data_IF_423852548846
#
_entry.id   IF_423852548846
#
_cell.length_a   1.000
_cell.length_b   1.000
_cell.length_c   1.000
_cell.angle_alpha   90.00
_cell.angle_beta   90.00
_cell.angle_gamma   90.00
#
_symmetry.space_group_name_H-M   'P 1'
#
loop_
_entity.id
_entity.type
_entity.pdbx_description
1 polymer ?
2 non-polymer ?
3 water ?
#
# COMPACT_ATOMS: atom_id res chain seq x y z
N UNK A 1 6.00 8.64 -37.01
CA UNK A 1 4.54 8.68 -36.75
C UNK A 1 4.17 9.69 -35.66
N UNK A 2 3.69 9.20 -34.52
CA UNK A 2 3.31 10.05 -33.41
C UNK A 2 3.56 9.37 -32.08
N UNK A 3 4.20 10.09 -31.16
CA UNK A 3 4.51 9.54 -29.84
C UNK A 3 3.65 10.12 -28.73
N UNK A 4 3.48 9.33 -27.67
CA UNK A 4 2.70 9.71 -26.50
C UNK A 4 3.56 9.40 -25.28
N UNK A 5 3.76 10.39 -24.42
CA UNK A 5 4.58 10.19 -23.23
C UNK A 5 4.10 10.94 -21.99
N UNK A 6 4.73 10.63 -20.86
CA UNK A 6 4.41 11.25 -19.58
C UNK A 6 5.68 11.67 -18.84
N UNK A 7 5.56 12.71 -18.03
CA UNK A 7 6.69 13.21 -17.26
C UNK A 7 6.99 12.29 -16.08
N UNK A 8 5.95 11.71 -15.51
CA UNK A 8 6.10 10.81 -14.37
C UNK A 8 5.11 9.65 -14.46
N UNK A 9 5.64 8.44 -14.58
CA UNK A 9 4.80 7.25 -14.69
C UNK A 9 4.52 6.58 -13.33
N UNK A 10 5.15 7.10 -12.29
CA UNK A 10 4.97 6.59 -10.93
C UNK A 10 4.66 7.81 -10.06
N UNK A 11 3.38 8.13 -9.94
CA UNK A 11 2.97 9.30 -9.17
C UNK A 11 2.47 9.02 -7.76
N UNK A 12 3.06 9.73 -6.80
CA UNK A 12 2.72 9.61 -5.39
C UNK A 12 2.29 10.99 -4.93
N UNK A 13 1.16 11.06 -4.23
CA UNK A 13 0.65 12.34 -3.75
C UNK A 13 -0.19 12.11 -2.50
N UNK A 14 -0.07 13.01 -1.51
CA UNK A 14 -0.83 12.87 -0.27
C UNK A 14 -2.34 12.92 -0.51
N UNK A 15 -3.09 12.18 0.31
CA UNK A 15 -4.54 12.14 0.20
C UNK A 15 -5.14 13.54 0.34
N UNK A 16 -6.26 13.76 -0.34
CA UNK A 16 -7.00 15.03 -0.31
C UNK A 16 -6.37 16.19 -1.06
N UNK A 17 -5.23 15.95 -1.71
CA UNK A 17 -4.56 16.99 -2.47
C UNK A 17 -4.81 16.86 -3.96
N UNK A 18 -4.56 17.95 -4.68
CA UNK A 18 -4.74 18.00 -6.12
C UNK A 18 -3.54 17.37 -6.81
N UNK A 19 -3.79 16.80 -7.98
CA UNK A 19 -2.73 16.18 -8.76
C UNK A 19 -3.12 16.16 -10.23
N UNK A 20 -2.13 16.37 -11.09
CA UNK A 20 -2.36 16.37 -12.52
C UNK A 20 -1.60 15.20 -13.13
N UNK A 21 -2.33 14.28 -13.76
CA UNK A 21 -1.70 13.15 -14.41
C UNK A 21 -1.38 13.66 -15.82
N UNK A 22 -0.09 13.84 -16.10
CA UNK A 22 0.34 14.36 -17.39
C UNK A 22 0.40 13.35 -18.53
N UNK A 23 0.10 13.84 -19.73
CA UNK A 23 0.11 13.03 -20.95
C UNK A 23 0.39 13.96 -22.12
N UNK A 24 1.64 13.99 -22.57
CA UNK A 24 2.02 14.84 -23.69
C UNK A 24 2.11 14.00 -24.96
N UNK A 25 1.88 14.64 -26.09
CA UNK A 25 1.94 13.97 -27.39
C UNK A 25 2.34 14.94 -28.50
N UNK A 26 2.92 14.40 -29.56
CA UNK A 26 3.34 15.20 -30.70
C UNK A 26 3.12 14.40 -31.98
N UNK A 27 2.84 15.12 -33.07
CA UNK A 27 2.59 14.49 -34.35
C UNK A 27 1.12 14.36 -34.68
N UNK A 28 0.26 14.81 -33.77
CA UNK A 28 -1.18 14.74 -33.97
C UNK A 28 -1.74 16.09 -34.39
N UNK A 29 -2.82 16.05 -35.17
CA UNK A 29 -3.47 17.26 -35.65
C UNK A 29 -4.83 17.46 -34.98
N UNK A 30 -5.68 16.44 -35.05
CA UNK A 30 -7.00 16.48 -34.43
C UNK A 30 -7.14 15.25 -33.53
N UNK A 31 -6.43 15.26 -32.40
CA UNK A 31 -6.44 14.16 -31.43
C UNK A 31 -7.66 13.96 -30.54
N UNK A 32 -8.00 12.69 -30.34
CA UNK A 32 -9.08 12.30 -29.46
C UNK A 32 -8.34 11.74 -28.25
N UNK A 33 -8.53 12.35 -27.09
CA UNK A 33 -7.86 11.89 -25.88
C UNK A 33 -8.84 11.15 -24.98
N UNK A 34 -8.44 9.96 -24.53
CA UNK A 34 -9.29 9.17 -23.64
C UNK A 34 -8.47 8.63 -22.48
N UNK A 35 -9.13 8.41 -21.35
CA UNK A 35 -8.46 7.91 -20.16
C UNK A 35 -9.24 6.79 -19.52
N UNK A 36 -8.54 5.74 -19.09
CA UNK A 36 -9.19 4.63 -18.42
C UNK A 36 -8.48 4.31 -17.12
N UNK A 37 -9.29 3.89 -16.14
CA UNK A 37 -8.82 3.56 -14.81
C UNK A 37 -8.96 2.07 -14.56
N UNK A 38 -7.84 1.43 -14.23
CA UNK A 38 -7.81 0.01 -13.95
C UNK A 38 -7.36 -0.23 -12.51
N UNK A 39 -8.21 -0.92 -11.75
CA UNK A 39 -7.94 -1.25 -10.37
C UNK A 39 -8.51 -2.65 -10.19
N UNK A 40 -7.62 -3.63 -10.06
CA UNK A 40 -8.06 -5.01 -9.92
C UNK A 40 -8.62 -5.46 -11.25
N UNK A 41 -9.89 -5.84 -11.27
CA UNK A 41 -10.56 -6.29 -12.49
C UNK A 41 -11.48 -5.20 -13.05
N UNK A 42 -11.70 -4.16 -12.25
CA UNK A 42 -12.56 -3.03 -12.62
C UNK A 42 -11.92 -2.12 -13.67
N UNK A 43 -12.65 -1.88 -14.76
CA UNK A 43 -12.18 -1.01 -15.83
C UNK A 43 -13.21 0.09 -16.06
N UNK A 44 -12.84 1.33 -15.73
CA UNK A 44 -13.73 2.48 -15.91
C UNK A 44 -13.11 3.56 -16.78
N UNK A 45 -13.94 4.22 -17.59
CA UNK A 45 -13.45 5.31 -18.43
C UNK A 45 -13.55 6.62 -17.67
N UNK A 46 -12.45 7.37 -17.62
CA UNK A 46 -12.43 8.65 -16.93
C UNK A 46 -12.67 9.75 -17.95
N UNK A 47 -12.17 9.52 -19.16
CA UNK A 47 -12.31 10.48 -20.23
C UNK A 47 -12.70 9.74 -21.51
N UNK A 48 -13.78 10.20 -22.12
CA UNK A 48 -14.31 9.62 -23.35
C UNK A 48 -14.45 10.75 -24.36
N UNK A 49 -13.90 10.54 -25.56
CA UNK A 49 -13.95 11.53 -26.63
C UNK A 49 -13.50 12.93 -26.17
N UNK A 50 -12.40 12.96 -25.41
CA UNK A 50 -11.80 14.20 -24.89
C UNK A 50 -12.68 14.91 -23.86
N UNK A 51 -13.54 14.15 -23.21
CA UNK A 51 -14.46 14.70 -22.24
C UNK A 51 -14.53 13.83 -20.99
N UNK A 52 -14.46 14.46 -19.82
CA UNK A 52 -14.53 13.74 -18.56
C UNK A 52 -15.91 13.10 -18.42
N UNK A 53 -15.93 11.81 -18.08
CA UNK A 53 -17.17 11.06 -17.92
C UNK A 53 -17.95 11.48 -16.68
N UNK A 54 -19.24 11.14 -16.67
CA UNK A 54 -20.15 11.50 -15.57
C UNK A 54 -19.69 11.24 -14.13
N UNK A 55 -19.29 10.00 -13.81
CA UNK A 55 -18.85 9.72 -12.44
C UNK A 55 -17.59 10.45 -11.98
N UNK A 56 -16.88 11.08 -12.92
CA UNK A 56 -15.65 11.81 -12.59
C UNK A 56 -15.76 13.31 -12.85
N UNK A 57 -16.86 13.73 -13.46
CA UNK A 57 -17.06 15.13 -13.82
C UNK A 57 -17.04 16.15 -12.69
N UNK A 58 -17.29 15.70 -11.46
CA UNK A 58 -17.33 16.59 -10.31
C UNK A 58 -15.99 16.95 -9.70
N UNK A 59 -14.94 16.21 -10.04
CA UNK A 59 -13.62 16.49 -9.48
C UNK A 59 -12.44 16.35 -10.44
N UNK A 60 -12.71 15.96 -11.69
CA UNK A 60 -11.64 15.82 -12.68
C UNK A 60 -11.83 16.79 -13.84
N UNK A 61 -10.80 17.58 -14.11
CA UNK A 61 -10.85 18.55 -15.19
C UNK A 61 -9.90 18.14 -16.31
N UNK A 62 -10.39 18.23 -17.54
CA UNK A 62 -9.62 17.89 -18.73
C UNK A 62 -8.84 19.05 -19.32
N UNK A 63 -7.71 18.71 -19.93
CA UNK A 63 -6.85 19.67 -20.62
C UNK A 63 -6.07 18.81 -21.62
N UNK A 64 -5.58 19.43 -22.68
CA UNK A 64 -4.84 18.70 -23.70
C UNK A 64 -3.53 18.09 -23.19
N UNK A 65 -3.05 18.55 -22.04
CA UNK A 65 -1.79 18.05 -21.47
C UNK A 65 -1.94 17.07 -20.31
N UNK A 66 -3.18 16.73 -19.96
CA UNK A 66 -3.41 15.80 -18.87
C UNK A 66 -4.69 16.07 -18.11
N UNK A 67 -5.00 15.21 -17.14
CA UNK A 67 -6.21 15.39 -16.34
C UNK A 67 -5.83 15.83 -14.92
N UNK A 68 -6.58 16.77 -14.38
CA UNK A 68 -6.30 17.26 -13.04
C UNK A 68 -7.41 16.91 -12.05
N UNK A 69 -7.01 16.26 -10.96
CA UNK A 69 -7.92 15.87 -9.89
C UNK A 69 -7.88 17.01 -8.89
N UNK A 70 -9.04 17.57 -8.57
CA UNK A 70 -9.08 18.65 -7.59
C UNK A 70 -8.75 18.08 -6.21
N UNK A 71 -8.96 16.77 -6.05
CA UNK A 71 -8.65 16.05 -4.81
C UNK A 71 -8.72 14.54 -5.04
N UNK A 72 -7.79 13.82 -4.43
CA UNK A 72 -7.74 12.36 -4.55
C UNK A 72 -7.87 11.70 -3.19
N UNK A 73 -8.41 10.48 -3.19
CA UNK A 73 -8.57 9.70 -1.98
C UNK A 73 -7.88 8.37 -2.22
N UNK A 74 -7.73 7.58 -1.16
CA UNK A 74 -7.08 6.27 -1.26
C UNK A 74 -7.80 5.35 -2.25
N UNK A 75 -9.06 5.67 -2.57
CA UNK A 75 -9.86 4.89 -3.50
C UNK A 75 -9.42 5.11 -4.95
N UNK A 76 -8.57 6.11 -5.17
CA UNK A 76 -8.08 6.42 -6.50
C UNK A 76 -6.81 5.67 -6.91
N UNK A 77 -6.23 4.91 -5.99
CA UNK A 77 -5.03 4.13 -6.28
C UNK A 77 -5.27 3.22 -7.47
N UNK A 78 -4.29 3.15 -8.37
CA UNK A 78 -4.42 2.29 -9.54
C UNK A 78 -3.65 2.82 -10.72
N UNK A 79 -3.89 2.26 -11.90
CA UNK A 79 -3.19 2.75 -13.07
C UNK A 79 -4.14 3.42 -14.06
N UNK A 80 -3.71 4.57 -14.55
CA UNK A 80 -4.47 5.37 -15.49
C UNK A 80 -3.74 5.33 -16.81
N UNK A 81 -4.47 5.02 -17.87
CA UNK A 81 -3.89 4.91 -19.20
C UNK A 81 -4.42 6.00 -20.13
N UNK A 82 -3.51 6.84 -20.61
CA UNK A 82 -3.88 7.90 -21.52
C UNK A 82 -3.80 7.35 -22.94
N UNK A 83 -4.92 7.41 -23.64
CA UNK A 83 -5.00 6.91 -25.01
C UNK A 83 -5.26 8.03 -26.00
N UNK A 84 -4.25 8.31 -26.82
CA UNK A 84 -4.37 9.36 -27.82
C UNK A 84 -4.46 8.76 -29.21
N UNK A 85 -5.42 9.25 -29.98
CA UNK A 85 -5.65 8.76 -31.32
C UNK A 85 -5.93 9.92 -32.27
N UNK A 86 -5.43 9.82 -33.49
CA UNK A 86 -5.68 10.85 -34.50
C UNK A 86 -7.08 10.56 -35.01
N UNK A 87 -7.89 11.60 -35.19
CA UNK A 87 -9.26 11.38 -35.67
C UNK A 87 -9.21 10.54 -36.95
N UNK A 88 -9.79 9.34 -36.88
CA UNK A 88 -9.77 8.42 -38.01
C UNK A 88 -9.10 7.12 -37.60
N UNK A 89 -8.30 7.16 -36.54
CA UNK A 89 -7.63 5.97 -36.05
C UNK A 89 -6.33 5.53 -36.69
N UNK A 90 -5.82 6.30 -37.64
CA UNK A 90 -4.57 5.95 -38.33
C UNK A 90 -3.36 5.97 -37.39
N UNK A 91 -3.21 7.07 -36.67
CA UNK A 91 -2.11 7.25 -35.73
C UNK A 91 -2.62 6.98 -34.32
N UNK A 92 -1.88 6.19 -33.55
CA UNK A 92 -2.28 5.84 -32.19
C UNK A 92 -1.12 5.69 -31.22
N UNK A 93 -1.42 5.92 -29.94
CA UNK A 93 -0.41 5.79 -28.91
C UNK A 93 -1.05 5.80 -27.53
N UNK A 94 -0.33 5.27 -26.54
CA UNK A 94 -0.83 5.23 -25.17
C UNK A 94 0.28 5.14 -24.13
N UNK A 95 -0.01 5.64 -22.93
CA UNK A 95 0.95 5.60 -21.85
C UNK A 95 0.23 5.41 -20.51
N UNK A 96 0.77 4.51 -19.69
CA UNK A 96 0.19 4.22 -18.38
C UNK A 96 0.87 4.99 -17.25
N UNK A 97 0.10 5.31 -16.22
CA UNK A 97 0.61 6.05 -15.07
C UNK A 97 0.04 5.44 -13.80
N UNK A 98 0.93 5.00 -12.91
CA UNK A 98 0.46 4.40 -11.67
C UNK A 98 0.36 5.45 -10.58
N UNK A 99 -0.83 5.58 -10.01
CA UNK A 99 -1.08 6.55 -8.95
C UNK A 99 -1.14 5.88 -7.58
N UNK A 100 -0.37 6.42 -6.65
CA UNK A 100 -0.34 5.93 -5.28
C UNK A 100 -0.65 7.12 -4.37
N UNK A 101 -1.80 7.06 -3.73
CA UNK A 101 -2.24 8.11 -2.81
C UNK A 101 -1.65 7.82 -1.43
N UNK A 102 -0.81 8.73 -0.95
CA UNK A 102 -0.13 8.58 0.33
C UNK A 102 -0.98 8.76 1.59
N UNK A 103 -0.92 7.76 2.46
CA UNK A 103 -1.65 7.76 3.72
C UNK A 103 -0.70 7.12 4.74
N UNK A 104 -0.38 7.84 5.83
CA UNK A 104 0.52 7.26 6.84
C UNK A 104 -0.16 6.13 7.58
N UNK A 105 0.62 5.21 8.16
CA UNK A 105 0.04 4.09 8.89
C UNK A 105 -0.72 4.49 10.15
N UNK A 106 -1.75 3.70 10.45
CA UNK A 106 -2.56 3.90 11.65
C UNK A 106 -1.95 3.03 12.75
N UNK A 107 -2.34 3.29 13.99
CA UNK A 107 -1.85 2.52 15.14
C UNK A 107 -2.21 1.07 14.90
N UNK A 108 -1.21 0.20 14.77
CA UNK A 108 -1.50 -1.22 14.54
C UNK A 108 -2.02 -1.94 15.77
N UNK A 109 -2.73 -3.04 15.56
CA UNK A 109 -3.23 -3.85 16.67
C UNK A 109 -2.38 -5.11 16.68
N UNK A 110 -2.28 -5.76 17.83
CA UNK A 110 -1.53 -7.01 17.93
C UNK A 110 -2.36 -8.10 18.56
N UNK A 111 -2.04 -9.34 18.21
CA UNK A 111 -2.72 -10.50 18.76
C UNK A 111 -1.63 -11.35 19.39
N UNK A 112 -1.57 -11.31 20.72
CA UNK A 112 -0.59 -12.08 21.46
C UNK A 112 -1.31 -12.97 22.46
N UNK A 113 -1.22 -14.29 22.26
CA UNK A 113 -1.87 -15.24 23.16
C UNK A 113 -1.27 -15.13 24.56
N UNK A 114 -2.14 -14.95 25.55
CA UNK A 114 -1.71 -14.80 26.94
C UNK A 114 -0.96 -16.02 27.47
N UNK A 115 -1.33 -17.21 26.99
CA UNK A 115 -0.70 -18.45 27.41
C UNK A 115 -0.51 -19.41 26.24
N UNK A 116 0.66 -20.02 26.18
CA UNK A 116 0.98 -20.99 25.14
C UNK A 116 1.72 -22.17 25.75
N UNK A 117 1.56 -23.34 25.14
CA UNK A 117 2.21 -24.55 25.62
C UNK A 117 3.57 -24.75 24.95
N UNK A 118 4.61 -24.88 25.78
CA UNK A 118 5.98 -25.10 25.32
C UNK A 118 6.03 -26.33 24.40
N UNK A 119 6.71 -26.19 23.27
CA UNK A 119 6.80 -27.27 22.31
C UNK A 119 5.85 -27.03 21.14
N UNK A 120 4.82 -26.23 21.38
CA UNK A 120 3.84 -25.93 20.35
C UNK A 120 4.16 -24.66 19.55
N UNK A 121 3.31 -24.39 18.57
CA UNK A 121 3.46 -23.23 17.70
C UNK A 121 2.67 -22.03 18.23
N UNK A 122 3.22 -20.84 18.02
CA UNK A 122 2.57 -19.61 18.44
C UNK A 122 2.89 -18.52 17.42
N UNK A 123 1.85 -17.91 16.86
CA UNK A 123 2.02 -16.85 15.88
C UNK A 123 1.46 -15.55 16.44
N UNK A 124 2.31 -14.54 16.59
CA UNK A 124 1.87 -13.25 17.09
C UNK A 124 1.67 -12.37 15.87
N UNK A 125 0.52 -11.71 15.77
CA UNK A 125 0.25 -10.87 14.61
C UNK A 125 0.31 -9.39 14.91
N UNK A 126 0.61 -8.62 13.87
CA UNK A 126 0.72 -7.18 13.95
C UNK A 126 0.25 -6.63 12.63
N UNK A 127 -0.73 -5.73 12.67
CA UNK A 127 -1.22 -5.15 11.43
C UNK A 127 -2.08 -3.90 11.56
N UNK A 128 -2.17 -3.20 10.43
CA UNK A 128 -2.98 -2.00 10.28
C UNK A 128 -3.35 -2.03 8.79
N UNK A 129 -4.47 -1.42 8.43
CA UNK A 129 -4.90 -1.45 7.03
C UNK A 129 -5.14 -0.09 6.37
N UNK A 130 -4.67 0.99 6.98
CA UNK A 130 -4.87 2.31 6.41
C UNK A 130 -3.71 2.84 5.59
N UNK A 131 -2.50 2.44 5.96
CA UNK A 131 -1.32 2.88 5.25
C UNK A 131 -1.31 2.64 3.76
N UNK A 132 -0.78 3.62 3.03
CA UNK A 132 -0.67 3.55 1.58
C UNK A 132 0.62 4.29 1.19
N UNK A 133 1.63 3.55 0.70
CA UNK A 133 1.69 2.10 0.47
C UNK A 133 1.61 1.28 1.76
N UNK A 134 1.41 -0.05 1.64
CA UNK A 134 1.31 -0.96 2.79
C UNK A 134 2.48 -0.87 3.76
N UNK A 135 2.18 -0.92 5.05
CA UNK A 135 3.20 -0.84 6.08
C UNK A 135 3.97 -2.15 6.25
N UNK A 136 5.20 -2.02 6.74
CA UNK A 136 6.05 -3.17 7.05
C UNK A 136 6.13 -3.15 8.57
N UNK A 137 6.42 -4.29 9.18
CA UNK A 137 6.44 -4.37 10.63
C UNK A 137 7.74 -4.86 11.26
N UNK A 138 7.89 -4.52 12.54
CA UNK A 138 9.05 -4.92 13.33
C UNK A 138 8.57 -5.19 14.76
N UNK A 139 9.23 -6.13 15.44
CA UNK A 139 8.83 -6.51 16.80
C UNK A 139 9.81 -6.20 17.93
N UNK A 140 9.27 -6.16 19.15
CA UNK A 140 10.04 -5.88 20.35
C UNK A 140 9.64 -6.83 21.47
N UNK A 141 10.62 -7.23 22.27
CA UNK A 141 10.40 -8.11 23.41
C UNK A 141 11.05 -7.46 24.63
N UNK A 142 10.24 -7.14 25.63
CA UNK A 142 10.72 -6.49 26.85
C UNK A 142 11.57 -5.25 26.52
N UNK A 143 11.16 -4.52 25.48
CA UNK A 143 11.86 -3.31 25.07
C UNK A 143 12.99 -3.49 24.08
N UNK A 144 13.39 -4.74 23.84
CA UNK A 144 14.48 -5.04 22.92
C UNK A 144 13.99 -5.26 21.49
N UNK A 145 14.63 -4.59 20.54
CA UNK A 145 14.29 -4.74 19.13
C UNK A 145 14.83 -6.12 18.71
N UNK A 146 13.92 -7.01 18.34
CA UNK A 146 14.27 -8.38 17.95
C UNK A 146 15.19 -8.54 16.75
N UNK A 147 15.20 -7.55 15.87
CA UNK A 147 16.07 -7.58 14.70
C UNK A 147 16.69 -6.20 14.51
N UNK A 148 18.01 -6.16 14.33
CA UNK A 148 18.72 -4.89 14.13
C UNK A 148 19.85 -5.06 13.12
N UNK A 154 20.01 -8.86 11.94
CA UNK A 154 20.71 -9.31 13.14
C UNK A 154 19.72 -9.55 14.28
N UNK A 155 19.75 -10.77 14.82
CA UNK A 155 18.86 -11.17 15.91
C UNK A 155 19.27 -10.65 17.29
N UNK A 156 18.28 -10.35 18.12
CA UNK A 156 18.52 -9.87 19.48
C UNK A 156 19.08 -10.99 20.35
N UNK A 157 18.75 -12.23 19.98
CA UNK A 157 19.20 -13.43 20.68
C UNK A 157 18.99 -14.69 19.83
N UNK A 158 19.95 -15.61 19.90
CA UNK A 158 19.90 -16.86 19.15
C UNK A 158 19.21 -17.96 19.95
N UNK A 159 18.95 -17.68 21.22
CA UNK A 159 18.32 -18.61 22.15
C UNK A 159 16.85 -18.96 21.83
N UNK A 160 16.33 -18.43 20.71
CA UNK A 160 14.95 -18.68 20.31
C UNK A 160 14.80 -19.13 18.86
N UNK A 161 13.77 -19.93 18.61
CA UNK A 161 13.48 -20.46 17.28
C UNK A 161 12.37 -19.63 16.65
N UNK A 162 12.63 -18.33 16.49
CA UNK A 162 11.63 -17.44 15.93
C UNK A 162 11.89 -16.98 14.50
N UNK A 163 10.84 -16.46 13.88
CA UNK A 163 10.89 -15.97 12.52
C UNK A 163 9.96 -14.78 12.44
N UNK A 164 10.34 -13.79 11.65
CA UNK A 164 9.53 -12.60 11.47
C UNK A 164 9.38 -12.28 10.00
N UNK A 165 8.13 -12.09 9.58
CA UNK A 165 7.79 -11.74 8.21
C UNK A 165 7.40 -10.26 8.27
N UNK A 166 8.27 -9.38 7.75
CA UNK A 166 8.04 -7.93 7.74
C UNK A 166 6.81 -7.47 6.95
N UNK A 167 6.44 -8.22 5.92
CA UNK A 167 5.30 -7.86 5.10
C UNK A 167 3.93 -8.21 5.68
N UNK A 168 3.84 -9.35 6.36
CA UNK A 168 2.57 -9.74 6.98
C UNK A 168 2.55 -9.28 8.44
N UNK A 169 3.74 -9.21 9.04
CA UNK A 169 3.87 -8.79 10.42
C UNK A 169 3.86 -9.94 11.41
N UNK A 170 3.84 -11.17 10.90
CA UNK A 170 3.83 -12.36 11.75
C UNK A 170 5.14 -12.62 12.48
N UNK A 171 5.03 -12.89 13.77
CA UNK A 171 6.16 -13.25 14.61
C UNK A 171 5.84 -14.70 14.93
N UNK A 172 6.64 -15.61 14.40
CA UNK A 172 6.40 -17.04 14.59
C UNK A 172 7.39 -17.77 15.50
N UNK A 173 6.86 -18.44 16.52
CA UNK A 173 7.67 -19.24 17.45
C UNK A 173 7.26 -20.69 17.21
N UNK A 174 8.21 -21.49 16.73
CA UNK A 174 7.94 -22.90 16.46
C UNK A 174 9.24 -23.70 16.59
N UNK A 175 9.42 -24.39 17.72
CA UNK A 175 8.48 -24.44 18.84
C UNK A 175 8.71 -23.29 19.83
N UNK A 176 7.72 -23.03 20.68
CA UNK A 176 7.84 -21.98 21.69
C UNK A 176 8.54 -22.57 22.91
N UNK A 177 9.41 -21.79 23.53
CA UNK A 177 10.13 -22.23 24.72
C UNK A 177 9.82 -21.27 25.86
N UNK A 178 10.21 -21.64 27.08
CA UNK A 178 9.95 -20.80 28.24
C UNK A 178 10.62 -19.43 28.07
N UNK A 179 11.73 -19.42 27.34
CA UNK A 179 12.47 -18.20 27.07
C UNK A 179 11.67 -17.17 26.26
N UNK A 180 10.72 -17.64 25.46
CA UNK A 180 9.91 -16.77 24.63
C UNK A 180 8.83 -16.04 25.41
N UNK A 181 8.68 -16.41 26.67
CA UNK A 181 7.70 -15.77 27.55
C UNK A 181 8.16 -14.32 27.74
N UNK A 182 7.24 -13.37 27.60
CA UNK A 182 7.60 -11.97 27.76
C UNK A 182 6.57 -10.96 27.27
N UNK A 183 6.95 -9.69 27.27
CA UNK A 183 6.07 -8.61 26.83
C UNK A 183 6.45 -8.15 25.42
N UNK A 184 5.50 -8.28 24.49
CA UNK A 184 5.74 -7.91 23.10
C UNK A 184 4.88 -6.77 22.59
N UNK A 185 5.41 -6.04 21.62
CA UNK A 185 4.69 -4.96 20.95
C UNK A 185 5.36 -4.76 19.61
N UNK A 186 4.63 -4.16 18.67
CA UNK A 186 5.18 -3.95 17.34
C UNK A 186 4.99 -2.54 16.83
N UNK A 187 5.63 -2.25 15.70
CA UNK A 187 5.51 -0.94 15.06
C UNK A 187 5.36 -1.10 13.56
N UNK A 188 4.60 -0.18 12.96
CA UNK A 188 4.34 -0.19 11.53
C UNK A 188 4.84 1.09 10.90
N UNK A 189 5.41 0.97 9.71
CA UNK A 189 5.89 2.15 8.98
C UNK A 189 5.90 1.88 7.49
N UNK A 190 5.72 2.94 6.70
CA UNK A 190 5.70 2.79 5.25
C UNK A 190 6.49 3.90 4.54
N UNK A 191 7.46 4.47 5.24
CA UNK A 191 8.28 5.52 4.67
C UNK A 191 7.60 6.87 4.53
N UNK A 192 6.35 6.97 4.99
CA UNK A 192 5.59 8.21 4.91
C UNK A 192 4.98 8.55 6.26
N UNK A 193 5.15 9.80 6.68
CA UNK A 193 4.62 10.23 7.96
C UNK A 193 5.51 9.71 9.07
N UNK A 194 4.90 9.23 10.14
CA UNK A 194 5.66 8.72 11.27
C UNK A 194 5.25 7.29 11.59
N UNK A 195 6.20 6.49 12.06
CA UNK A 195 5.93 5.11 12.41
C UNK A 195 5.02 5.09 13.64
N UNK A 196 4.21 4.05 13.76
CA UNK A 196 3.29 3.94 14.88
C UNK A 196 3.53 2.64 15.62
N UNK A 197 3.42 2.68 16.94
CA UNK A 197 3.61 1.48 17.73
C UNK A 197 2.26 0.99 18.25
N UNK A 198 2.19 -0.29 18.58
CA UNK A 198 0.97 -0.87 19.11
C UNK A 198 1.12 -0.94 20.63
N UNK A 199 0.07 -1.43 21.28
CA UNK A 199 0.10 -1.61 22.72
C UNK A 199 0.89 -2.89 23.00
N UNK A 200 1.39 -3.02 24.22
CA UNK A 200 2.15 -4.20 24.60
C UNK A 200 1.24 -5.27 25.16
N UNK A 201 1.68 -6.51 25.04
CA UNK A 201 0.93 -7.66 25.54
C UNK A 201 1.91 -8.71 25.99
N UNK A 202 1.60 -9.36 27.11
CA UNK A 202 2.46 -10.39 27.65
C UNK A 202 2.02 -11.80 27.27
N UNK A 203 3.00 -12.63 26.96
CA UNK A 203 2.76 -14.03 26.62
C UNK A 203 3.44 -14.93 27.65
N UNK A 204 2.67 -15.84 28.23
CA UNK A 204 3.19 -16.77 29.21
C UNK A 204 3.34 -18.15 28.58
N UNK A 205 4.51 -18.75 28.73
CA UNK A 205 4.78 -20.07 28.17
C UNK A 205 4.84 -21.11 29.29
N UNK A 206 3.85 -21.99 29.33
CA UNK A 206 3.77 -23.04 30.34
C UNK A 206 4.05 -24.42 29.75
N UNK A 207 4.26 -25.41 30.61
CA UNK A 207 4.57 -26.77 30.15
C UNK A 207 3.41 -27.66 29.72
N UNK A 208 2.27 -27.55 30.40
CA UNK A 208 1.12 -28.39 30.04
C UNK A 208 0.13 -27.69 29.11
N UNK A 209 -0.75 -28.48 28.51
CA UNK A 209 -1.77 -27.97 27.59
C UNK A 209 -2.60 -26.82 28.15
N UNK A 210 -2.81 -25.82 27.31
CA UNK A 210 -3.59 -24.64 27.67
C UNK A 210 -5.04 -24.83 27.19
N UNK A 211 -5.99 -24.33 27.98
CA UNK A 211 -7.39 -24.43 27.59
C UNK A 211 -8.20 -25.56 28.21
N UNK A 212 -7.54 -26.40 29.00
CA UNK A 212 -8.22 -27.52 29.64
C UNK A 212 -8.81 -28.54 28.70
X LIG B 1 -11.00 0.27 9.36
#
# INVERSE_FOLDING_TARGET
>A
KGSVYTAQSDVQVPENESIKLTCTYSGFSSPRVEWKFVQGSTTALVCYNSQITAPYADRVTFSSSGITFSSVTRKDNGEYTCMVSEEGGQNYGEVSIHLTVLVPPSKPTISVPSSVTIGNRAVLTCSEHDGSPPSEYSWFKDGISMLTADAKKTRAFMNSSFTIDPKSGDLIFDPVTAFDSGEYYCQAQNGYGTAMRSEAAHMDAVELNVGG
>B hetero
1 MG MG
#
